data_IF_291088023572
#
_entry.id   IF_291088023572
#
_cell.length_a   1.000
_cell.length_b   1.000
_cell.length_c   1.000
_cell.angle_alpha   90.00
_cell.angle_beta   90.00
_cell.angle_gamma   90.00
#
_symmetry.space_group_name_H-M   'P 1'
#
loop_
_entity.id
_entity.type
_entity.pdbx_description
1 polymer ?
#
# COMPACT_ATOMS: atom_id res chain seq x y z
N UNK A 1 -18.08 5.59 4.06
CA UNK A 1 -16.45 5.69 3.90
C UNK A 1 -16.13 5.23 2.72
N UNK A 2 -14.67 5.84 2.07
CA UNK A 2 -14.44 5.60 0.60
C UNK A 2 -14.53 4.05 0.44
N UNK A 3 -14.67 3.73 -0.68
CA UNK A 3 -15.02 2.29 -1.13
C UNK A 3 -13.27 1.70 -1.43
N UNK A 4 -12.43 2.90 -1.13
CA UNK A 4 -10.86 2.46 -1.55
C UNK A 4 -10.28 1.79 -0.44
N UNK A 5 -10.71 2.66 1.22
CA UNK A 5 -10.01 2.31 2.25
C UNK A 5 -10.20 0.73 2.37
N UNK A 6 -10.58 0.43 2.13
CA UNK A 6 -11.00 -1.76 2.44
C UNK A 6 -9.35 -1.90 1.93
N UNK A 7 -9.13 -1.77 0.64
CA UNK A 7 -7.84 -2.39 -0.06
C UNK A 7 -6.64 -1.97 0.86
N UNK A 8 -6.66 -0.69 1.87
CA UNK A 8 -5.44 -0.64 2.92
C UNK A 8 -5.72 -1.12 4.15
N UNK A 9 -6.17 -1.79 4.18
CA UNK A 9 -6.62 -3.37 5.24
C UNK A 9 -5.30 -3.80 5.81
N UNK A 10 -4.42 -3.32 6.54
CA UNK A 10 -3.08 -4.42 6.86
C UNK A 10 -3.71 -4.93 7.96
N UNK A 11 -3.88 -5.54 8.76
CA UNK A 11 -3.75 -5.78 9.61
C UNK A 11 -4.34 -7.50 9.69
N UNK A 12 -4.64 -8.17 8.56
CA UNK A 12 -4.17 -9.47 8.61
C UNK A 12 -3.21 -10.00 7.27
N UNK A 13 -2.31 -8.80 7.33
CA UNK A 13 -1.37 -9.62 6.92
C UNK A 13 0.18 -10.01 7.69
N UNK A 14 0.87 -10.67 7.95
CA UNK A 14 1.95 -11.32 8.44
C UNK A 14 2.86 -9.90 9.04
N UNK A 15 3.30 -10.15 9.95
CA UNK A 15 4.37 -9.26 10.60
C UNK A 15 5.17 -8.47 8.99
N UNK A 16 5.86 -8.93 8.91
CA UNK A 16 6.92 -8.70 7.45
C UNK A 16 5.93 -7.91 6.59
N UNK A 17 5.06 -7.89 5.90
CA UNK A 17 4.25 -7.47 5.05
C UNK A 17 3.18 -6.46 5.58
N UNK A 18 3.00 -6.28 6.73
CA UNK A 18 2.24 -5.51 7.77
C UNK A 18 3.35 -4.48 7.90
N UNK A 19 4.13 -4.92 8.54
CA UNK A 19 5.05 -3.50 8.09
C UNK A 19 5.32 -2.51 7.34
N UNK A 20 5.01 -3.31 5.72
CA UNK A 20 5.59 -2.47 4.43
C UNK A 20 4.46 -1.67 4.56
N UNK A 21 3.07 -2.06 4.54
CA UNK A 21 1.72 -1.76 4.14
C UNK A 21 0.81 -0.60 5.06
N UNK A 22 1.53 -0.82 6.55
CA UNK A 22 0.40 0.10 7.70
C UNK A 22 1.06 1.39 7.47
N UNK A 23 1.90 1.74 6.81
CA UNK A 23 2.16 3.56 6.42
C UNK A 23 1.45 3.78 5.27
N UNK A 24 1.23 2.93 4.46
CA UNK A 24 0.11 3.22 3.72
C UNK A 24 -1.35 3.23 4.08
N UNK A 25 -2.03 2.60 4.67
CA UNK A 25 -2.94 2.46 5.29
C UNK A 25 -3.09 3.53 6.25
N UNK A 26 -2.31 4.09 7.07
CA UNK A 26 -2.27 5.38 7.85
C UNK A 26 -2.60 6.92 7.21
N UNK A 27 -1.53 6.50 6.07
CA UNK A 27 -1.82 7.78 4.97
C UNK A 27 -3.51 7.89 4.49
N UNK A 28 -3.61 6.79 3.65
CA UNK A 28 -4.79 6.79 3.07
C UNK A 28 -6.05 6.94 3.96
N UNK A 29 -5.88 6.45 5.28
CA UNK A 29 -6.58 6.71 6.59
C UNK A 29 -6.90 8.47 6.89
N UNK A 30 -5.38 9.04 6.80
CA UNK A 30 -5.43 10.53 6.83
C UNK A 30 -5.89 11.59 5.67
N UNK A 31 -5.89 10.94 4.39
CA UNK A 31 -6.05 11.33 3.40
C UNK A 31 -7.63 11.45 3.26
N UNK A 32 -8.62 10.53 3.65
CA UNK A 32 -9.85 10.39 3.69
C UNK A 32 -10.76 11.27 4.82
N UNK A 33 -9.84 12.02 5.77
CA UNK A 33 -10.20 12.46 6.59
C UNK A 33 -9.95 14.06 6.19
N UNK A 34 -8.78 14.36 5.86
CA UNK A 34 -8.38 15.36 6.12
C UNK A 34 -8.31 16.71 4.12
N UNK A 35 -8.41 15.56 3.23
CA UNK A 35 -8.69 16.13 1.98
C UNK A 35 -10.06 16.50 1.74
N UNK A 36 -10.14 17.37 0.67
CA UNK A 36 -11.46 17.63 0.15
C UNK A 36 -12.04 16.75 -0.71
N UNK A 37 -13.45 16.15 -1.04
CA UNK A 37 -13.46 15.21 -1.84
C UNK A 37 -13.90 15.77 -3.39
N UNK A 38 -12.91 15.73 -4.35
CA UNK A 38 -12.50 16.00 -5.66
C UNK A 38 -11.88 15.22 -6.27
N UNK A 39 -12.23 15.47 -7.88
CA UNK A 39 -10.98 14.48 -8.80
C UNK A 39 -9.65 14.08 -8.02
N UNK A 40 -9.19 15.07 -7.68
CA UNK A 40 -7.83 15.03 -7.29
C UNK A 40 -7.71 14.47 -5.98
N UNK A 41 -8.16 14.57 -5.17
CA UNK A 41 -8.33 13.54 -3.62
C UNK A 41 -8.76 12.11 -4.28
N UNK A 42 -9.53 11.73 -5.36
CA UNK A 42 -9.89 9.99 -5.23
C UNK A 42 -8.07 9.71 -5.97
N UNK A 43 -7.95 10.32 -7.30
CA UNK A 43 -6.64 9.85 -7.80
C UNK A 43 -5.31 10.20 -7.04
N UNK A 44 -5.25 10.71 -5.49
CA UNK A 44 -4.28 10.63 -5.23
C UNK A 44 -4.43 9.42 -4.43
N UNK A 45 -5.53 8.91 -3.66
CA UNK A 45 -6.29 7.74 -2.83
C UNK A 45 -5.40 6.15 -4.26
N UNK A 46 -6.02 6.33 -5.19
CA UNK A 46 -5.43 5.28 -5.99
C UNK A 46 -4.25 5.12 -6.57
N UNK A 47 -3.48 6.56 -6.59
CA UNK A 47 -2.23 6.46 -6.74
C UNK A 47 -0.94 5.75 -5.39
N UNK A 48 -1.81 5.95 -4.29
CA UNK A 48 -1.15 5.46 -2.78
C UNK A 48 -1.56 4.13 -2.70
N UNK A 49 -2.85 3.51 -3.42
CA UNK A 49 -2.96 2.13 -3.53
C UNK A 49 -2.22 1.13 -4.06
N UNK A 50 -2.00 1.96 -5.56
CA UNK A 50 -0.92 1.14 -6.70
C UNK A 50 0.53 1.37 -5.89
N UNK A 51 1.00 2.63 -5.33
CA UNK A 51 2.52 2.67 -4.14
C UNK A 51 2.62 1.33 -3.45
N UNK A 52 1.31 1.18 -2.15
CA UNK A 52 1.17 -0.02 -1.15
C UNK A 52 2.04 -1.77 -2.30
N UNK A 53 1.30 -1.92 -3.39
CA UNK A 53 1.01 -2.70 -3.83
C UNK A 53 2.71 -3.19 -4.31
N UNK A 54 3.00 -1.89 -4.95
CA UNK A 54 4.30 -2.10 -5.82
C UNK A 54 5.40 -2.52 -4.61
N UNK A 55 4.92 -1.83 -3.19
CA UNK A 55 5.96 -1.57 -2.40
C UNK A 55 5.74 -2.97 -1.51
N UNK A 56 4.54 -3.86 -1.12
CA UNK A 56 4.53 -5.01 -0.73
C UNK A 56 5.06 -6.36 -1.63
N UNK A 57 4.93 -6.03 -3.14
CA UNK A 57 5.70 -6.74 -4.12
C UNK A 57 7.20 -6.41 -4.11
N UNK A 58 7.85 -5.20 -3.87
CA UNK A 58 9.02 -4.91 -3.82
C UNK A 58 9.37 -5.91 -2.36
N UNK A 59 8.85 -6.45 -1.75
CA UNK A 59 9.21 -6.94 -0.42
C UNK A 59 9.61 -8.41 -0.63
N UNK A 60 8.40 -9.19 -1.50
CA UNK A 60 8.23 -10.37 -1.79
C UNK A 60 9.05 -10.63 -2.90
N UNK A 61 9.93 -10.18 -3.73
CA UNK A 61 10.47 -10.13 -5.00
C UNK A 61 11.39 -11.39 -4.45
N UNK A 62 11.68 -12.20 -5.25
CA UNK A 62 12.99 -13.31 -5.21
C UNK A 62 13.52 -12.57 -6.79
N UNK A 63 14.99 -12.47 -6.32
CA UNK A 63 15.55 -12.40 -7.26
C UNK A 63 16.29 -13.62 -8.18
N UNK A 64 16.09 -13.95 -9.47
CA UNK A 64 16.39 -14.80 -9.85
C UNK A 64 17.95 -15.18 -9.91
N UNK A 65 18.89 -14.36 -10.01
CA UNK A 65 20.32 -14.08 -9.68
C UNK A 65 21.10 -14.61 -8.70
N UNK A 66 20.12 -14.15 -7.81
CA UNK A 66 20.52 -14.35 -6.17
C UNK A 66 20.88 -16.21 -5.64
N UNK A 67 20.30 -17.14 -6.66
CA UNK A 67 21.05 -18.61 -6.40
C UNK A 67 21.42 -19.37 -7.64
N UNK A 68 22.93 -18.37 -8.28
CA UNK A 68 23.79 -19.10 -9.08
C UNK A 68 24.82 -18.25 -8.29
N UNK A 69 24.90 -19.30 -7.37
CA UNK A 69 26.50 -19.25 -6.55
C UNK A 69 27.36 -20.57 -7.56
N UNK A 70 28.86 -19.66 -8.26
CA UNK A 70 29.79 -20.43 -8.78
C UNK A 70 30.36 -21.53 -7.86
#
# INVERSE_FOLDING_TARGET
MDALLQFFAYEHLPPHLKAVSKPFGDMAQKMCVELPRNPESTTATRKLLEAKDCAVRAVLFKDPAAGIED
#
